data_IF_707679708634
#
_entry.id   IF_707679708634
#
_cell.length_a   1.000
_cell.length_b   1.000
_cell.length_c   1.000
_cell.angle_alpha   90.00
_cell.angle_beta   90.00
_cell.angle_gamma   90.00
#
_symmetry.space_group_name_H-M   'P 1'
#
loop_
_entity.id
_entity.type
_entity.pdbx_description
1 polymer ?
#
# COMPACT_ATOMS: atom_id res chain seq x y z
N UNK A 1 -4.99 -14.15 5.67
CA UNK A 1 -3.98 -13.19 6.25
C UNK A 1 -4.64 -12.14 6.83
N UNK A 2 -4.37 -11.28 8.25
CA UNK A 2 -4.72 -10.03 7.74
C UNK A 2 -3.28 -9.39 8.00
N UNK A 3 -3.13 -8.60 6.44
CA UNK A 3 -1.66 -7.71 6.64
C UNK A 3 -2.02 -6.40 6.70
N UNK A 4 -1.33 -5.68 7.24
CA UNK A 4 -1.06 -4.57 7.28
C UNK A 4 -0.06 -3.72 6.95
N UNK A 5 -0.12 -2.99 5.85
CA UNK A 5 0.95 -2.86 5.11
C UNK A 5 1.24 -0.87 4.70
N UNK A 6 2.11 0.08 4.73
CA UNK A 6 2.70 1.16 4.87
C UNK A 6 3.72 1.71 4.38
N UNK A 7 4.26 2.96 3.74
CA UNK A 7 4.91 3.19 2.99
C UNK A 7 5.28 4.80 3.12
N UNK A 8 6.20 5.24 2.92
CA UNK A 8 6.01 6.77 2.61
C UNK A 8 5.80 7.05 0.81
N UNK A 9 6.26 8.13 0.64
CA UNK A 9 5.83 8.87 -0.57
C UNK A 9 6.65 8.15 -1.99
N UNK A 10 7.74 7.82 -1.62
CA UNK A 10 8.44 7.11 -2.62
C UNK A 10 8.32 5.83 -3.06
N UNK A 11 7.91 4.74 -1.83
CA UNK A 11 7.17 3.98 -1.74
C UNK A 11 5.71 3.62 -2.17
N UNK A 12 4.82 4.70 -2.43
CA UNK A 12 4.00 4.45 -2.38
C UNK A 12 3.57 3.66 -3.89
N UNK A 13 3.64 3.75 -5.18
CA UNK A 13 3.78 2.88 -6.47
C UNK A 13 3.77 1.49 -5.90
N UNK A 14 5.19 1.20 -5.02
CA UNK A 14 5.29 -0.27 -4.87
C UNK A 14 4.11 -0.38 -4.61
N UNK A 15 3.96 -0.01 -3.17
CA UNK A 15 2.78 -0.23 -1.81
C UNK A 15 1.69 -0.44 -2.88
N UNK A 16 1.31 0.22 -3.77
CA UNK A 16 -0.56 -0.02 -4.54
C UNK A 16 -0.48 -1.24 -5.44
N UNK A 17 0.90 -1.84 -5.99
CA UNK A 17 0.74 -2.64 -6.75
C UNK A 17 0.53 -4.01 -5.72
N UNK A 18 1.50 -4.10 -4.58
CA UNK A 18 1.26 -5.00 -3.80
C UNK A 18 0.63 -5.38 -3.30
N UNK A 19 -0.59 -4.15 -2.72
CA UNK A 19 -1.78 -4.01 -2.20
C UNK A 19 -2.94 -5.30 -3.12
N UNK A 20 -2.96 -4.74 -4.20
CA UNK A 20 -3.48 -5.57 -4.82
C UNK A 20 -3.26 -7.03 -5.67
N UNK A 21 -1.96 -6.90 -5.82
CA UNK A 21 -1.51 -8.83 -5.60
C UNK A 21 -1.96 -9.27 -4.58
N UNK A 22 -1.77 -8.75 -2.75
CA UNK A 22 -1.88 -9.71 -2.23
C UNK A 22 -3.64 -9.46 -1.73
N UNK A 23 -4.41 -8.50 -2.23
CA UNK A 23 -5.99 -9.22 -2.41
C UNK A 23 -6.35 -10.07 -3.58
N UNK A 24 -5.56 -9.60 -4.81
CA UNK A 24 -6.05 -11.06 -5.40
C UNK A 24 -5.88 -12.56 -4.96
N UNK A 25 -5.00 -12.64 -4.02
CA UNK A 25 -4.59 -13.57 -3.43
C UNK A 25 -5.72 -14.23 -2.30
N UNK A 26 -6.55 -13.18 -1.29
CA UNK A 26 -7.54 -13.47 -1.06
C UNK A 26 -6.79 -13.10 0.72
N UNK A 27 -5.93 -12.27 0.67
CA UNK A 27 -5.77 -11.74 1.91
C UNK A 27 -6.82 -10.09 2.04
N UNK A 28 -6.39 -10.43 3.66
CA UNK A 28 -7.19 -8.74 3.84
C UNK A 28 -6.00 -8.15 5.08
N UNK A 29 -5.87 -6.89 3.49
CA UNK A 29 -4.95 -5.66 3.34
C UNK A 29 -5.66 -4.96 4.21
N UNK A 30 -4.99 -4.11 5.36
CA UNK A 30 -5.35 -2.65 6.28
C UNK A 30 -4.10 -1.99 5.64
N UNK A 31 -4.27 -0.62 4.69
CA UNK A 31 -3.29 0.18 4.29
C UNK A 31 -3.43 1.21 5.51
N UNK A 32 -2.18 1.61 5.78
CA UNK A 32 -1.90 2.91 6.65
C UNK A 32 -0.88 4.00 6.03
N UNK A 33 -0.99 4.07 4.74
CA UNK A 33 -0.75 5.11 4.00
C UNK A 33 1.25 4.87 3.96
N UNK A 34 2.16 5.61 2.91
CA UNK A 34 1.06 7.33 2.75
C UNK A 34 0.10 6.69 1.35
N UNK A 35 -0.65 7.86 1.38
CA UNK A 35 -1.88 7.63 0.19
C UNK A 35 -1.45 8.75 -1.13
N UNK A 36 0.07 9.42 -1.33
CA UNK A 36 0.05 9.79 -2.21
C UNK A 36 1.80 9.79 -2.49
N UNK A 37 2.19 9.53 -3.44
CA UNK A 37 3.17 9.78 -3.76
C UNK A 37 4.09 11.08 -4.39
N UNK A 38 3.22 12.09 -3.91
CA UNK A 38 3.74 13.53 -4.60
C UNK A 38 4.07 13.71 -2.89
N UNK A 39 4.80 14.76 -2.70
CA UNK A 39 5.53 15.93 -1.77
C UNK A 39 4.58 16.91 -1.74
N UNK A 40 3.65 16.77 -0.25
CA UNK A 40 2.87 17.69 -0.11
C UNK A 40 4.16 18.84 0.32
N UNK A 41 3.98 20.42 -0.56
CA UNK A 41 4.65 21.66 -0.57
C UNK A 41 4.06 22.44 0.47
#
# INVERSE_FOLDING_TARGET
MNIVIGSDHSGFQLKEKLKKFLQGQGHTVTDFGCYSGEKEG
#
